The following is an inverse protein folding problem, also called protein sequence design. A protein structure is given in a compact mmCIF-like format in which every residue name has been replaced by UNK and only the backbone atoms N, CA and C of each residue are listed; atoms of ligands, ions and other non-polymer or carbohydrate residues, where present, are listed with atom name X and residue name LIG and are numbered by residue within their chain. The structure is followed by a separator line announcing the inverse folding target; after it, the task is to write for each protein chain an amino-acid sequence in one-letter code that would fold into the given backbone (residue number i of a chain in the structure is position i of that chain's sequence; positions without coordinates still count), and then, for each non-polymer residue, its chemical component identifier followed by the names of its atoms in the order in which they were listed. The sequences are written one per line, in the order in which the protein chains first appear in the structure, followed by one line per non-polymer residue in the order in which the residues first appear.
data_IF_772848330775
#
_entry.id   IF_772848330775
#
_cell.length_a   1.000
_cell.length_b   1.000
_cell.length_c   1.000
_cell.angle_alpha   90.00
_cell.angle_beta   90.00
_cell.angle_gamma   90.00
#
_symmetry.space_group_name_H-M   'P 1'
#
loop_
_entity.id
_entity.type
_entity.pdbx_description
1 polymer ?
#
# COMPACT_ATOMS: atom_id res chain seq x y z
N UNK A 1 7.32 -20.87 -7.25
CA UNK A 1 6.23 -21.39 -7.79
C UNK A 1 5.07 -21.78 -6.92
N UNK A 2 4.36 -20.48 -6.75
CA UNK A 2 3.69 -20.66 -5.96
C UNK A 2 1.55 -21.09 -6.83
N UNK A 3 1.10 -21.68 -6.57
CA UNK A 3 -0.14 -22.12 -7.15
C UNK A 3 -1.01 -21.17 -7.02
N UNK A 4 -1.13 -20.56 -8.93
CA UNK A 4 -2.57 -19.91 -8.87
C UNK A 4 -3.44 -21.16 -9.30
N UNK A 5 -4.66 -21.37 -8.06
CA UNK A 5 -5.47 -22.06 -7.95
C UNK A 5 -6.61 -21.32 -8.41
N UNK A 6 -7.64 -21.96 -8.97
CA UNK A 6 -8.82 -21.47 -9.60
C UNK A 6 -9.69 -20.90 -8.77
N UNK A 7 -9.47 -21.17 -7.48
CA UNK A 7 -10.74 -20.94 -6.63
C UNK A 7 -9.90 -18.89 -6.13
N UNK A 8 -8.61 -19.06 -6.17
CA UNK A 8 -7.75 -17.50 -5.46
C UNK A 8 -8.41 -16.53 -7.27
N UNK A 9 -8.29 -17.38 -8.29
CA UNK A 9 -9.05 -16.29 -9.65
C UNK A 9 -10.50 -15.67 -9.30
N UNK A 10 -11.21 -16.95 -8.88
CA UNK A 10 -12.92 -16.35 -8.95
C UNK A 10 -12.88 -15.85 -7.99
N UNK A 11 -12.32 -15.72 -6.85
CA UNK A 11 -12.41 -13.92 -5.40
C UNK A 11 -11.76 -13.30 -5.51
N UNK A 12 -10.52 -13.07 -6.86
CA UNK A 12 -10.12 -11.69 -7.12
C UNK A 12 -11.51 -11.42 -8.05
N UNK A 13 -12.05 -12.06 -9.17
CA UNK A 13 -12.79 -11.68 -10.22
C UNK A 13 -14.12 -11.13 -9.23
N UNK A 14 -14.81 -11.60 -8.14
CA UNK A 14 -15.92 -11.45 -7.48
C UNK A 14 -15.60 -9.96 -6.72
N UNK A 15 -14.31 -10.08 -6.29
CA UNK A 15 -13.81 -8.90 -5.41
C UNK A 15 -14.26 -7.08 -6.85
N UNK A 16 -13.44 -7.38 -8.28
CA UNK A 16 -13.73 -6.62 -8.76
C UNK A 16 -14.77 -5.98 -9.25
N UNK A 17 -15.72 -7.37 -9.17
CA UNK A 17 -17.20 -6.65 -9.80
C UNK A 17 -17.67 -6.41 -8.60
N UNK A 18 -17.65 -6.79 -7.53
CA UNK A 18 -18.36 -5.97 -6.28
C UNK A 18 -17.86 -4.45 -5.94
N UNK A 19 -16.89 -4.50 -6.26
CA UNK A 19 -16.42 -2.88 -5.73
C UNK A 19 -16.82 -2.06 -7.15
N UNK A 20 -16.98 -2.16 -8.70
CA UNK A 20 -17.50 -1.64 -9.74
C UNK A 20 -18.75 -1.11 -9.85
N UNK A 21 -19.54 -2.28 -9.06
CA UNK A 21 -21.07 -2.19 -9.16
C UNK A 21 -21.49 -1.37 -8.23
N UNK A 22 -20.50 -1.67 -7.06
CA UNK A 22 -20.80 -0.40 -5.41
C UNK A 22 -20.17 1.24 -6.32
N UNK A 23 -19.36 1.06 -7.46
CA UNK A 23 -19.19 2.55 -7.72
C UNK A 23 -19.68 3.20 -8.67
N UNK A 24 -20.42 2.17 -9.21
CA UNK A 24 -21.80 2.44 -10.28
C UNK A 24 -23.03 2.89 -9.72
N UNK A 25 -23.12 2.36 -8.18
CA UNK A 25 -24.80 2.57 -7.80
C UNK A 25 -24.04 3.85 -6.89
N UNK A 26 -22.96 4.79 -6.63
CA UNK A 26 -22.06 6.04 -6.48
C UNK A 26 -22.01 5.42 -4.84
N UNK A 27 -21.84 4.62 -4.48
CA UNK A 27 -21.33 3.84 -3.02
C UNK A 27 -19.81 4.23 -3.32
N UNK A 28 -19.44 4.66 -2.00
CA UNK A 28 -17.40 4.86 -1.50
C UNK A 28 -17.39 3.48 -0.64
N UNK A 29 -17.11 2.78 -1.16
CA UNK A 29 -16.59 0.97 -0.85
C UNK A 29 -15.54 1.28 0.29
N UNK A 30 -15.40 0.86 1.20
CA UNK A 30 -14.73 0.78 2.41
C UNK A 30 -14.04 -0.46 2.27
N UNK A 31 -12.81 -0.82 1.85
CA UNK A 31 -11.77 -2.14 2.25
C UNK A 31 -10.98 -1.99 3.53
N UNK A 32 -10.95 -3.32 3.74
CA UNK A 32 -10.06 -3.46 5.43
C UNK A 32 -9.54 -5.17 5.23
N UNK A 33 -8.27 -5.45 5.54
CA UNK A 33 -7.86 -6.56 5.89
C UNK A 33 -9.07 -7.16 6.77
N UNK A 34 -9.17 -8.93 6.86
CA UNK A 34 -10.20 -9.44 7.37
C UNK A 34 -8.53 -10.22 8.20
N UNK A 35 -8.90 -9.42 9.75
CA UNK A 35 -8.19 -9.80 10.60
C UNK A 35 -8.35 -11.48 11.13
N UNK A 36 -9.02 -11.91 10.83
CA UNK A 36 -10.01 -13.10 11.73
C UNK A 36 -9.27 -14.54 10.42
N UNK A 37 -9.10 -14.14 9.28
CA UNK A 37 -8.25 -15.31 8.51
C UNK A 37 -7.26 -15.04 7.94
N UNK A 38 -6.24 -13.88 8.10
CA UNK A 38 -4.74 -13.31 8.12
C UNK A 38 -4.14 -14.24 8.98
N UNK A 39 -3.61 -15.42 8.71
CA UNK A 39 -2.34 -16.05 9.33
C UNK A 39 -1.64 -14.81 9.82
N UNK A 40 -0.94 -14.64 10.88
CA UNK A 40 -0.46 -13.84 12.23
C UNK A 40 1.07 -13.43 11.16
N UNK A 41 1.69 -14.28 10.35
CA UNK A 41 2.65 -14.17 9.49
C UNK A 41 2.77 -13.18 8.70
N UNK A 42 1.94 -12.70 8.10
CA UNK A 42 1.79 -11.66 6.89
C UNK A 42 1.00 -10.63 7.57
N UNK A 43 1.64 -9.99 8.68
CA UNK A 43 0.72 -8.83 9.35
C UNK A 43 1.69 -7.17 9.33
N UNK A 44 2.81 -7.42 8.37
CA UNK A 44 3.75 -6.55 8.05
C UNK A 44 3.07 -5.57 6.42
N UNK A 45 2.38 -4.30 6.90
CA UNK A 45 2.59 -3.23 5.38
C UNK A 45 0.85 -3.70 4.71
N UNK A 46 0.11 -4.57 5.29
CA UNK A 46 -0.90 -5.16 4.73
C UNK A 46 -1.65 -4.48 3.73
N UNK A 47 -2.29 -3.02 4.86
CA UNK A 47 -3.15 -1.87 4.15
C UNK A 47 -2.78 -0.85 2.96
N UNK A 48 -1.42 -0.87 2.37
CA UNK A 48 -0.28 -0.08 1.79
C UNK A 48 -0.84 -1.34 0.40
N UNK A 49 -0.35 -2.73 0.88
CA UNK A 49 -0.36 -3.36 -0.30
C UNK A 49 -1.79 -3.79 -1.16
N UNK A 50 -2.76 -3.94 -0.01
CA UNK A 50 -4.40 -4.02 -0.59
C UNK A 50 -4.98 -3.02 -0.51
N UNK A 51 -4.20 -1.81 -0.38
CA UNK A 51 -4.55 -0.61 -1.59
C UNK A 51 -4.65 -0.42 -2.43
N UNK A 52 -2.86 -0.63 -3.02
CA UNK A 52 -2.59 -1.01 -3.85
C UNK A 52 -2.96 -1.68 -5.39
N UNK A 53 -3.22 -3.36 -4.81
CA UNK A 53 -4.50 -4.24 -5.47
C UNK A 53 -5.88 -3.56 -5.29
N UNK A 54 -6.35 -3.41 -4.72
CA UNK A 54 -7.58 -2.44 -4.58
C UNK A 54 -7.50 -1.37 -6.05
N UNK A 55 -6.67 -0.55 -5.78
CA UNK A 55 -6.44 0.57 -6.74
C UNK A 55 -6.23 0.04 -8.34
N UNK A 56 -5.58 -1.38 -8.32
CA UNK A 56 -5.57 -1.87 -9.55
C UNK A 56 -6.48 -2.63 -9.72
N UNK A 57 -7.51 -3.18 -9.05
CA UNK A 57 -9.07 -3.89 -9.26
C UNK A 57 -9.37 -3.16 -9.77
N UNK A 58 -9.80 -1.61 -9.61
CA UNK A 58 -10.60 -0.62 -10.03
C UNK A 58 -10.07 0.40 -11.31
N UNK A 59 -8.54 -0.16 -11.84
CA UNK A 59 -8.53 0.57 -12.33
C UNK A 59 -8.47 2.40 -12.00
N UNK A 60 -7.97 2.34 -10.95
CA UNK A 60 -8.04 3.66 -10.57
C UNK A 60 -6.50 4.71 -10.99
N UNK A 61 -6.83 6.18 -11.12
CA UNK A 61 -5.99 6.76 -11.76
C UNK A 61 -5.11 7.20 -10.72
N UNK A 62 -5.19 7.20 -9.74
CA UNK A 62 -4.17 7.97 -8.39
C UNK A 62 -4.49 6.75 -7.22
N UNK A 63 -3.52 6.71 -6.47
CA UNK A 63 -3.49 5.62 -5.39
C UNK A 63 -2.86 7.05 -4.25
N UNK A 64 -3.82 7.33 -3.14
CA UNK A 64 -3.26 8.25 -2.06
C UNK A 64 -2.79 7.24 -0.97
N UNK A 65 -1.99 7.36 -0.70
CA UNK A 65 -1.04 6.78 0.49
C UNK A 65 -0.75 7.90 1.70
N UNK A 66 -1.85 7.99 2.91
CA UNK A 66 -1.61 8.97 4.06
C UNK A 66 -0.67 8.62 5.16
N UNK A 67 0.11 9.68 5.47
CA UNK A 67 0.87 8.53 6.38
C UNK A 67 1.15 9.92 7.24
N UNK A 68 1.31 10.00 8.70
CA UNK A 68 2.19 10.50 9.91
C UNK A 68 3.18 11.26 9.73
N UNK A 69 4.26 10.81 8.41
CA UNK A 69 5.46 11.60 7.60
C UNK A 69 5.06 12.54 6.45
N UNK A 70 5.52 13.90 6.81
CA UNK A 70 5.07 14.81 5.39
C UNK A 70 5.21 14.55 4.30
N UNK A 71 6.52 13.54 3.95
CA UNK A 71 7.07 13.52 2.49
C UNK A 71 8.15 12.12 2.82
N UNK A 72 8.51 11.67 1.81
CA UNK A 72 9.76 10.57 1.65
C UNK A 72 10.81 11.55 1.59
N UNK A 73 11.80 11.27 2.08
CA UNK A 73 12.99 12.28 2.42
C UNK A 73 14.16 10.76 1.60
N UNK A 74 14.91 11.62 1.28
CA UNK A 74 16.86 10.87 1.03
C UNK A 74 17.29 10.37 2.38
N UNK A 75 16.78 10.89 3.49
CA UNK A 75 17.59 9.92 4.68
C UNK A 75 16.55 10.38 5.89
N UNK A 76 16.43 9.43 6.89
CA UNK A 76 15.55 9.98 8.00
C UNK A 76 15.86 11.24 9.03
N UNK A 77 14.88 12.33 8.72
CA UNK A 77 15.00 13.66 8.96
C UNK A 77 15.20 13.58 10.42
N UNK A 78 14.92 12.98 11.39
CA UNK A 78 15.28 12.84 12.84
C UNK A 78 16.44 12.78 13.54
N UNK A 79 17.08 11.81 12.32
CA UNK A 79 18.20 11.77 12.74
C UNK A 79 19.95 12.46 12.07
N UNK A 80 18.97 12.88 10.87
CA UNK A 80 19.77 13.20 9.43
C UNK A 80 19.69 14.71 9.38
N UNK A 81 20.14 15.65 9.97
CA UNK A 81 19.96 17.28 9.54
C UNK A 81 20.20 17.49 8.10
N UNK A 82 20.80 16.65 7.49
CA UNK A 82 21.15 16.91 5.68
C UNK A 82 19.80 16.08 4.87
N UNK A 83 18.41 15.45 5.60
CA UNK A 83 17.76 14.74 4.88
C UNK A 83 17.16 15.76 4.29
N UNK A 84 16.75 15.62 2.99
CA UNK A 84 16.25 16.22 1.56
C UNK A 84 14.70 15.96 1.48
N UNK A 85 13.96 16.70 1.24
CA UNK A 85 12.75 15.95 0.98
C UNK A 85 12.48 15.39 -0.36
N UNK A 86 12.24 14.58 -0.99
CA UNK A 86 11.54 14.26 -2.31
C UNK A 86 10.17 14.11 -2.61
N UNK A 87 10.07 15.29 -3.15
CA UNK A 87 8.55 15.38 -3.43
C UNK A 87 8.20 14.69 -4.98
N UNK A 88 8.80 14.44 -5.76
CA UNK A 88 8.70 13.86 -7.03
C UNK A 88 9.15 12.72 -7.07
N UNK A 89 9.02 11.14 -7.29
CA UNK A 89 10.06 10.27 -7.93
C UNK A 89 9.35 9.67 -9.13
N UNK A 90 10.51 9.48 -10.54
CA UNK A 90 10.11 9.19 -11.45
C UNK A 90 10.51 7.60 -11.94
N UNK A 91 11.60 7.33 -10.86
CA UNK A 91 12.05 5.92 -11.82
C UNK A 91 12.12 5.65 -9.93
N UNK A 92 11.18 4.73 -9.22
CA UNK A 92 11.32 3.82 -8.40
C UNK A 92 12.85 3.19 -7.87
N UNK A 93 13.57 2.53 -9.18
CA UNK A 93 14.68 1.74 -9.30
C UNK A 93 15.63 2.37 -8.86
N UNK A 94 15.77 3.57 -9.42
CA UNK A 94 16.87 4.67 -9.23
C UNK A 94 16.52 5.72 -7.75
N UNK A 95 15.68 5.25 -6.98
CA UNK A 95 15.30 6.17 -5.63
C UNK A 95 16.26 5.48 -4.73
N UNK A 96 17.02 6.79 -4.51
CA UNK A 96 18.21 7.04 -2.85
C UNK A 96 17.75 6.99 -1.96
N UNK A 97 16.83 6.69 -1.36
CA UNK A 97 16.06 7.21 -0.07
C UNK A 97 16.56 6.06 1.13
N UNK A 98 16.67 6.50 2.34
CA UNK A 98 16.36 5.53 3.32
C UNK A 98 14.77 5.54 3.84
N UNK A 99 14.52 3.96 3.88
CA UNK A 99 13.67 3.69 4.04
C UNK A 99 13.35 2.47 5.09
N UNK A 100 14.75 2.58 5.76
CA UNK A 100 14.47 1.39 6.79
C UNK A 100 14.59 1.72 8.33
N UNK A 101 13.62 2.96 8.08
CA UNK A 101 13.10 3.32 9.93
C UNK A 101 11.81 2.89 9.60
N UNK A 102 11.99 1.55 10.46
CA UNK A 102 10.24 1.07 11.29
C UNK A 102 9.19 2.38 11.31
N UNK A 103 8.38 2.36 11.26
CA UNK A 103 7.29 3.34 11.71
C UNK A 103 6.60 3.42 13.08
N UNK A 104 6.22 4.60 13.65
CA UNK A 104 6.20 4.59 15.26
C UNK A 104 5.31 3.55 15.76
N UNK A 105 5.30 3.51 17.05
CA UNK A 105 4.85 2.51 17.96
C UNK A 105 3.75 1.89 17.58
N UNK A 106 2.69 2.59 16.81
CA UNK A 106 1.38 2.08 16.86
C UNK A 106 1.02 1.94 15.51
N UNK A 107 1.48 2.12 14.30
CA UNK A 107 1.83 1.19 12.98
C UNK A 107 2.66 0.35 12.51
N UNK A 108 2.55 -0.78 11.89
CA UNK A 108 3.53 -1.81 11.22
C UNK A 108 4.00 -1.34 9.97
N UNK A 109 3.54 -0.53 9.08
CA UNK A 109 3.52 0.01 7.86
C UNK A 109 4.62 0.89 7.96
N UNK A 110 5.89 1.30 7.51
CA UNK A 110 6.73 2.23 7.18
C UNK A 110 6.98 3.15 6.07
N UNK A 111 7.86 3.72 5.50
CA UNK A 111 8.57 4.12 4.04
C UNK A 111 8.49 3.31 3.71
N UNK A 112 8.89 1.63 3.75
CA UNK A 112 9.50 1.07 3.13
C UNK A 112 8.17 0.01 1.95
N UNK A 113 6.85 -0.06 2.68
CA UNK A 113 5.66 -0.57 2.65
C UNK A 113 5.10 0.04 1.29
N UNK A 114 4.75 2.00 1.63
CA UNK A 114 4.59 2.52 0.81
C UNK A 114 5.02 2.43 -0.70
N UNK A 115 6.50 2.81 -0.80
CA UNK A 115 7.17 2.82 -2.18
C UNK A 115 6.76 1.38 -2.44
N UNK A 116 6.83 0.07 -1.85
CA UNK A 116 6.07 -0.99 -2.41
C UNK A 116 4.70 -1.02 -3.55
N UNK A 117 4.15 0.06 -2.19
CA UNK A 117 2.50 -0.15 -3.22
C UNK A 117 2.44 1.06 -4.16
N UNK A 118 3.26 1.91 -4.16
CA UNK A 118 3.31 2.73 -5.17
C UNK A 118 3.98 2.31 -7.05
#
# INVERSE_FOLDING_TARGET
MYTNTTSQRSQYINAVNTINELLDMGVIPIVNENDTLAVAEIKFGDNDTLSAITAAMVHADYLFLMTDVDCLYTKNPRTNPDAEAIEVVDDIDALQADVSSAGSSLGTGGMSTKIVAA
#
